data_IF_070459995585
#
_entry.id   IF_070459995585
#
_cell.length_a   1.000
_cell.length_b   1.000
_cell.length_c   1.000
_cell.angle_alpha   90.00
_cell.angle_beta   90.00
_cell.angle_gamma   90.00
#
_symmetry.space_group_name_H-M   'P 1'
#
loop_
_entity.id
_entity.type
_entity.pdbx_description
1 polymer ?
#
# COMPACT_ATOMS: atom_id res chain seq x y z
N UNK A 1 -2.28 24.73 -10.58
CA UNK A 1 -1.04 24.63 -9.19
C UNK A 1 -0.58 24.11 -9.52
N UNK A 2 0.58 23.74 -8.44
CA UNK A 2 2.49 23.71 -8.67
C UNK A 2 2.22 22.41 -8.83
N UNK A 3 2.66 21.37 -9.24
CA UNK A 3 2.96 19.70 -9.09
C UNK A 3 2.73 19.55 -7.11
N UNK A 4 3.97 20.02 -6.17
CA UNK A 4 3.43 20.48 -5.16
C UNK A 4 2.16 20.82 -4.19
N UNK A 5 1.62 21.66 -4.87
CA UNK A 5 0.63 21.97 -4.06
C UNK A 5 -0.58 20.79 -4.22
N UNK A 6 -0.35 20.25 -5.73
CA UNK A 6 -1.25 18.80 -5.93
C UNK A 6 -1.15 17.89 -5.14
N UNK A 7 0.18 17.51 -4.98
CA UNK A 7 0.97 16.67 -3.84
C UNK A 7 0.38 16.92 -2.63
N UNK A 8 0.47 18.30 -1.95
CA UNK A 8 0.33 18.79 -0.72
C UNK A 8 -1.41 18.63 -0.53
N UNK A 9 -2.52 18.86 -1.69
CA UNK A 9 -3.84 18.43 -1.38
C UNK A 9 -3.83 16.98 -1.34
N UNK A 10 -3.73 15.81 -1.77
CA UNK A 10 -3.19 14.63 -1.74
C UNK A 10 -3.05 13.97 -0.71
N UNK A 11 -1.81 14.40 0.25
CA UNK A 11 -1.51 14.14 1.55
C UNK A 11 -2.23 14.29 2.42
N UNK A 12 -2.77 16.08 2.47
CA UNK A 12 -3.61 16.64 3.18
C UNK A 12 -4.76 15.64 3.54
N UNK A 13 -5.28 15.23 2.21
CA UNK A 13 -6.47 14.38 2.74
C UNK A 13 -6.65 12.91 2.86
N UNK A 14 -5.33 12.59 2.77
CA UNK A 14 -4.79 11.33 3.94
C UNK A 14 -4.68 10.88 4.92
N UNK A 15 -4.14 12.45 5.68
CA UNK A 15 -3.90 12.63 6.46
C UNK A 15 -5.06 13.45 7.76
N UNK A 16 -6.23 13.84 6.86
CA UNK A 16 -7.52 14.26 7.34
C UNK A 16 -8.41 12.12 7.58
N UNK A 17 -8.05 11.21 7.07
CA UNK A 17 -8.40 9.83 7.09
C UNK A 17 -7.68 9.21 8.38
N UNK A 18 -6.71 10.05 8.54
CA UNK A 18 -5.94 9.16 10.10
C UNK A 18 -4.58 8.44 9.73
N UNK A 19 -4.33 8.69 8.30
CA UNK A 19 -3.07 8.29 7.49
C UNK A 19 -1.96 9.15 7.28
N UNK A 20 -1.29 8.40 7.86
CA UNK A 20 0.02 9.45 7.79
C UNK A 20 0.62 9.08 6.51
N UNK A 21 1.05 10.11 5.37
CA UNK A 21 1.19 9.99 4.20
C UNK A 21 2.94 9.51 4.05
N UNK A 22 3.50 10.13 5.21
CA UNK A 22 5.23 10.20 5.04
C UNK A 22 5.08 8.87 5.94
N UNK A 23 4.46 8.21 7.02
CA UNK A 23 4.61 6.74 7.83
C UNK A 23 4.84 5.66 6.38
N UNK A 24 5.61 4.63 6.63
CA UNK A 24 6.13 3.16 5.78
C UNK A 24 5.08 2.59 6.07
N UNK A 25 4.82 1.61 4.72
CA UNK A 25 3.62 0.66 5.26
C UNK A 25 4.47 0.09 5.87
N UNK A 26 3.41 -1.05 7.15
CA UNK A 26 3.71 -1.96 7.78
C UNK A 26 5.00 -2.63 7.19
N UNK A 27 4.23 -2.96 5.74
CA UNK A 27 5.55 -4.07 4.79
C UNK A 27 6.87 -3.60 4.85
N UNK A 28 6.65 -2.39 4.43
CA UNK A 28 8.32 -2.02 4.11
C UNK A 28 9.55 -1.79 5.42
N UNK A 29 8.56 -1.04 6.58
CA UNK A 29 9.20 -1.09 7.70
C UNK A 29 9.39 -2.29 8.23
N UNK A 30 8.95 -3.64 8.01
CA UNK A 30 9.42 -4.94 8.20
C UNK A 30 10.17 -5.97 7.54
N UNK A 31 10.00 -5.08 5.60
CA UNK A 31 10.91 -5.35 5.43
C UNK A 31 12.68 -4.94 5.63
N UNK A 32 12.58 -3.71 5.95
CA UNK A 32 13.63 -3.10 6.38
C UNK A 32 14.30 -3.76 8.15
N UNK A 33 13.29 -3.96 8.54
CA UNK A 33 13.89 -4.60 9.84
C UNK A 33 14.39 -6.47 9.56
N UNK A 34 14.22 -7.02 8.73
CA UNK A 34 14.32 -8.26 8.08
C UNK A 34 15.70 -8.22 7.62
N UNK A 35 15.61 -6.96 6.75
CA UNK A 35 17.31 -6.63 5.95
C UNK A 35 18.44 -6.17 7.38
N UNK A 36 18.27 -5.62 8.25
CA UNK A 36 19.20 -5.03 9.25
C UNK A 36 19.57 -6.37 10.00
N UNK A 37 18.46 -7.25 10.39
CA UNK A 37 19.00 -8.52 11.28
C UNK A 37 19.82 -9.12 10.13
N UNK A 38 19.69 -9.49 9.00
CA UNK A 38 20.23 -10.53 7.80
C UNK A 38 21.86 -9.42 8.00
N UNK A 39 22.07 -7.88 7.78
CA UNK A 39 23.12 -7.48 8.05
C UNK A 39 24.00 -8.01 9.24
N UNK A 40 23.37 -7.62 10.31
CA UNK A 40 23.62 -8.15 11.35
C UNK A 40 24.09 -9.65 12.05
N UNK A 41 23.85 -10.41 11.48
CA UNK A 41 23.88 -12.16 11.29
C UNK A 41 24.54 -12.10 10.33
N UNK A 42 24.99 -11.60 8.87
CA UNK A 42 25.99 -11.61 8.05
C UNK A 42 27.62 -11.23 8.94
N UNK A 43 27.31 -9.42 9.92
CA UNK A 43 28.12 -9.40 10.13
C UNK A 43 28.96 -10.38 12.05
N UNK A 44 28.22 -10.80 12.22
CA UNK A 44 28.93 -12.14 13.42
C UNK A 44 29.31 -13.13 12.54
N UNK A 45 28.75 -13.93 11.52
CA UNK A 45 29.08 -14.92 10.73
C UNK A 45 30.49 -14.41 10.38
N UNK A 46 30.96 -13.77 9.46
CA UNK A 46 31.86 -13.00 8.80
C UNK A 46 33.33 -12.65 10.14
N UNK A 47 32.40 -12.51 11.63
CA UNK A 47 33.46 -12.36 12.74
C UNK A 47 34.09 -13.58 12.68
N UNK A 48 33.09 -14.64 12.79
CA UNK A 48 32.99 -16.74 13.39
C UNK A 48 34.19 -16.72 12.38
N UNK A 49 34.07 -16.14 10.83
CA UNK A 49 35.16 -16.93 9.63
C UNK A 49 36.68 -16.27 10.17
N UNK A 50 36.64 -15.62 10.17
CA UNK A 50 37.94 -14.46 10.48
C UNK A 50 38.80 -15.38 12.02
N UNK A 51 37.52 -15.01 13.25
CA UNK A 51 38.31 -15.91 14.61
C UNK A 51 38.47 -17.31 14.23
N UNK A 52 38.19 -17.90 13.61
CA UNK A 52 38.41 -19.32 13.03
C UNK A 52 40.11 -18.98 12.00
N UNK A 53 40.39 -18.45 11.25
CA UNK A 53 40.99 -18.47 10.29
C UNK A 53 42.50 -17.24 11.55
N UNK A 54 42.23 -16.43 12.37
CA UNK A 54 43.07 -16.14 13.49
C UNK A 54 43.36 -17.47 14.08
N UNK A 55 43.18 -18.30 14.55
CA UNK A 55 43.71 -19.90 15.24
C UNK A 55 45.02 -19.92 14.27
N UNK A 56 44.86 -19.77 13.15
CA UNK A 56 46.34 -20.15 12.49
C UNK A 56 47.81 -19.57 12.49
N UNK A 57 47.28 -18.24 13.47
CA UNK A 57 48.22 -17.16 13.99
C UNK A 57 48.81 -16.45 12.53
N UNK A 58 48.19 -16.60 11.91
CA UNK A 58 48.68 -16.04 10.04
C UNK A 58 49.44 -17.04 9.59
N UNK A 59 50.26 -18.38 10.17
CA UNK A 59 50.66 -19.11 9.39
C UNK A 59 49.50 -20.25 8.45
N UNK A 60 50.25 -20.28 6.90
CA UNK A 60 49.05 -21.42 6.48
C UNK A 60 49.31 -22.05 7.07
N UNK A 61 47.78 -22.93 7.25
CA UNK A 61 47.26 -24.18 7.68
C UNK A 61 47.88 -25.47 6.67
N UNK A 62 48.73 -26.17 7.07
CA UNK A 62 49.56 -27.19 6.42
C UNK A 62 49.00 -28.56 6.70
N UNK A 63 48.58 -29.97 5.50
CA UNK A 63 47.63 -30.83 5.34
C UNK A 63 47.95 -32.08 6.39
N UNK A 64 48.16 -31.37 7.51
CA UNK A 64 48.51 -32.39 8.96
C UNK A 64 47.11 -32.65 9.98
N UNK A 65 47.25 -33.78 10.31
CA UNK A 65 46.34 -34.30 11.09
C UNK A 65 45.80 -33.02 11.71
N UNK A 66 44.35 -33.47 11.32
CA UNK A 66 43.04 -31.94 11.68
C UNK A 66 43.08 -30.90 11.17
N UNK A 67 43.59 -30.50 9.35
CA UNK A 67 44.15 -29.80 8.81
C UNK A 67 41.94 -29.91 7.63
N UNK A 68 41.93 -31.08 7.36
CA UNK A 68 40.51 -31.42 6.88
C UNK A 68 39.30 -30.67 7.81
N UNK A 69 39.46 -31.28 8.77
CA UNK A 69 38.25 -30.64 9.90
C UNK A 69 38.48 -29.16 9.79
N UNK A 70 39.41 -28.78 9.89
CA UNK A 70 39.78 -27.00 9.82
C UNK A 70 39.14 -26.49 8.66
N UNK A 71 39.32 -26.94 7.44
CA UNK A 71 39.25 -26.21 6.16
C UNK A 71 37.25 -26.80 5.86
N UNK A 72 37.15 -28.18 6.56
CA UNK A 72 35.44 -28.48 6.42
C UNK A 72 34.18 -26.77 7.12
N UNK A 73 35.06 -27.13 8.25
CA UNK A 73 34.47 -25.88 9.28
C UNK A 73 34.68 -24.52 8.91
N UNK A 74 35.92 -23.88 8.37
CA UNK A 74 36.16 -22.46 7.53
C UNK A 74 35.01 -22.71 6.24
N UNK A 75 35.06 -23.81 5.71
CA UNK A 75 34.38 -24.05 4.07
C UNK A 75 32.38 -23.67 4.98
N UNK A 76 32.00 -24.68 5.46
CA UNK A 76 30.99 -24.15 6.33
C UNK A 76 30.36 -22.98 6.87
N UNK A 77 31.28 -22.43 7.67
CA UNK A 77 31.43 -20.63 7.82
C UNK A 77 30.89 -19.82 6.66
N UNK A 78 31.73 -20.11 5.64
CA UNK A 78 32.26 -18.76 4.62
C UNK A 78 30.85 -19.44 3.96
N UNK A 79 30.33 -20.86 3.52
CA UNK A 79 28.90 -20.94 2.65
C UNK A 79 27.99 -19.85 3.48
N UNK A 80 27.84 -20.33 4.39
CA UNK A 80 26.68 -19.37 5.19
C UNK A 80 27.07 -17.98 4.82
N UNK A 81 28.06 -17.64 5.25
CA UNK A 81 28.27 -16.02 5.10
C UNK A 81 27.43 -15.74 3.48
N UNK A 82 28.28 -16.12 2.55
CA UNK A 82 27.90 -16.42 1.04
C UNK A 82 26.45 -16.25 0.75
N UNK A 83 25.71 -17.57 1.85
CA UNK A 83 24.44 -17.49 1.66
C UNK A 83 23.17 -16.36 1.80
N UNK A 84 24.31 -15.93 3.08
CA UNK A 84 23.49 -14.80 4.24
C UNK A 84 23.28 -13.32 3.20
N UNK A 85 24.68 -13.50 2.14
CA UNK A 85 24.64 -12.40 1.30
C UNK A 85 23.87 -11.98 0.21
N UNK A 86 23.47 -13.30 -0.31
CA UNK A 86 22.67 -13.34 -1.66
C UNK A 86 21.30 -13.34 -0.72
N UNK A 87 20.82 -13.72 0.30
CA UNK A 87 19.64 -13.16 1.12
C UNK A 87 19.73 -11.76 0.98
N UNK A 88 20.14 -11.02 1.75
CA UNK A 88 20.48 -9.81 1.88
C UNK A 88 20.45 -8.73 0.98
N UNK A 89 20.67 -9.40 -0.45
CA UNK A 89 20.46 -8.80 -1.78
C UNK A 89 19.22 -8.67 -2.45
N UNK A 90 18.57 -10.20 -2.14
CA UNK A 90 17.09 -10.68 -2.72
C UNK A 90 16.46 -9.76 -1.60
N UNK A 91 16.52 -9.30 -0.30
CA UNK A 91 15.53 -8.56 0.24
C UNK A 91 16.37 -6.95 0.33
N UNK A 92 16.94 -6.64 0.08
CA UNK A 92 17.33 -5.16 -0.50
C UNK A 92 16.44 -5.11 -1.67
N UNK A 93 16.60 -5.78 -2.53
CA UNK A 93 15.74 -5.30 -4.15
C UNK A 93 14.10 -5.73 -3.39
N UNK A 94 13.39 -6.15 -2.49
CA UNK A 94 12.58 -6.31 -1.92
C UNK A 94 11.93 -5.19 -1.30
N UNK A 95 12.83 -4.87 -0.57
CA UNK A 95 13.07 -3.37 -0.34
C UNK A 95 12.46 -2.39 -1.31
N UNK A 96 13.26 -2.23 -1.92
CA UNK A 96 13.23 -1.04 -3.16
C UNK A 96 12.18 -1.06 -3.49
N UNK A 97 11.47 -2.20 -4.12
CA UNK A 97 10.44 -2.48 -4.61
C UNK A 97 8.99 -1.66 -3.86
N UNK A 98 9.20 -2.09 -2.41
CA UNK A 98 7.81 -1.99 -1.46
C UNK A 98 7.88 -0.17 -1.72
N UNK A 99 9.46 0.30 -0.99
CA UNK A 99 9.47 1.90 -1.00
C UNK A 99 8.92 2.31 -2.19
N UNK A 100 9.41 1.90 -3.37
CA UNK A 100 8.65 2.13 -5.02
C UNK A 100 7.46 2.46 -5.16
N UNK A 101 6.28 1.28 -4.19
CA UNK A 101 5.28 1.29 -4.34
C UNK A 101 4.70 2.18 -3.55
N UNK A 102 5.13 2.31 -2.07
CA UNK A 102 4.78 3.57 -1.15
C UNK A 102 4.90 4.80 -1.66
N UNK A 103 6.42 5.24 -2.67
CA UNK A 103 5.94 6.52 -3.13
C UNK A 103 5.23 6.85 -4.36
N UNK A 104 4.68 5.76 -4.92
CA UNK A 104 3.94 5.64 -6.42
C UNK A 104 2.32 6.46 -5.62
N UNK A 105 2.31 5.05 -4.21
CA UNK A 105 0.96 5.53 -3.47
C UNK A 105 1.31 7.02 -2.88
N UNK A 106 1.90 7.87 -2.83
CA UNK A 106 2.41 8.72 -1.96
C UNK A 106 1.71 10.05 -3.13
N UNK A 107 2.67 9.38 -4.62
CA UNK A 107 2.15 10.01 -5.99
C UNK A 107 0.73 9.59 -6.34
N UNK A 108 -0.20 9.16 -5.76
CA UNK A 108 -1.34 9.18 -6.39
C UNK A 108 -1.36 8.04 -7.27
N UNK A 109 -0.17 7.15 -7.78
CA UNK A 109 -0.10 6.35 -8.79
C UNK A 109 -0.38 5.00 -8.61
N UNK A 110 -0.94 4.29 -9.84
CA UNK A 110 -1.36 2.69 -9.26
C UNK A 110 0.36 2.05 -9.39
N UNK A 111 0.00 0.61 -8.75
CA UNK A 111 1.57 -0.10 -9.17
C UNK A 111 2.27 -0.64 -10.40
N UNK A 112 1.34 0.03 -11.46
CA UNK A 112 1.93 -0.05 -13.13
C UNK A 112 2.42 1.24 -13.60
N UNK A 113 2.26 2.28 -12.45
CA UNK A 113 2.44 3.63 -12.80
C UNK A 113 1.38 4.39 -13.48
N UNK A 114 0.10 4.22 -14.26
CA UNK A 114 -0.80 4.85 -13.92
C UNK A 114 -1.16 5.84 -13.01
N UNK A 115 -2.36 6.32 -13.15
CA UNK A 115 -2.83 7.46 -12.06
C UNK A 115 -3.74 6.39 -11.10
N UNK A 116 -3.74 6.64 -9.93
CA UNK A 116 -4.79 5.93 -9.14
C UNK A 116 -6.20 6.96 -9.81
N UNK A 117 -7.13 6.06 -9.74
CA UNK A 117 -8.61 6.76 -10.16
C UNK A 117 -9.51 6.57 -8.76
N UNK A 118 -9.03 7.39 -7.97
CA UNK A 118 -9.31 7.41 -6.83
C UNK A 118 -10.04 9.24 -6.45
N UNK A 119 -11.27 9.36 -5.55
CA UNK A 119 -11.85 10.72 -5.51
C UNK A 119 -10.47 11.43 -4.81
N UNK A 120 -9.49 11.08 -3.90
CA UNK A 120 -8.51 11.76 -3.04
C UNK A 120 -7.85 12.00 -4.65
N UNK A 121 -7.46 11.07 -5.71
CA UNK A 121 -6.11 11.88 -6.92
C UNK A 121 -7.24 12.76 -7.97
N UNK A 122 -7.95 13.48 -7.41
CA UNK A 122 -9.08 14.17 -8.75
C UNK A 122 -8.12 15.12 -9.50
N UNK A 123 -7.50 15.75 -8.40
CA UNK A 123 -6.78 16.94 -9.05
C UNK A 123 -5.59 16.45 -9.62
N UNK A 124 -5.16 15.65 -9.46
CA UNK A 124 -3.72 15.10 -10.29
C UNK A 124 -4.37 14.51 -11.88
N UNK A 125 -5.28 13.86 -11.72
CA UNK A 125 -6.31 13.68 -12.89
C UNK A 125 -6.65 14.97 -13.92
N UNK A 126 -6.70 15.68 -13.38
CA UNK A 126 -7.38 17.13 -13.93
C UNK A 126 -6.24 17.71 -14.82
N UNK A 127 -4.83 17.62 -13.15
CA UNK A 127 -3.51 18.16 -14.27
C UNK A 127 -3.08 17.52 -15.36
N UNK A 128 -2.95 15.90 -14.92
CA UNK A 128 -2.71 15.30 -16.29
C UNK A 128 -3.41 15.61 -17.79
N UNK A 129 -4.63 15.52 -17.94
CA UNK A 129 -5.57 15.99 -18.84
C UNK A 129 -5.45 17.78 -19.10
N UNK A 130 -5.11 18.26 -18.63
CA UNK A 130 -4.38 19.60 -18.77
C UNK A 130 -3.12 20.14 -19.22
N UNK A 131 -2.08 18.85 -18.95
CA UNK A 131 -0.91 18.80 -19.66
C UNK A 131 -1.05 18.07 -20.99
N UNK A 132 -2.22 16.76 -21.64
CA UNK A 132 -2.29 16.53 -22.30
C UNK A 132 -2.95 17.48 -23.32
N UNK A 133 -3.75 18.39 -23.20
CA UNK A 133 -4.68 19.14 -24.39
C UNK A 133 -3.00 20.52 -24.28
N UNK A 134 -2.03 20.77 -23.60
CA UNK A 134 -0.85 21.21 -24.03
C UNK A 134 -0.21 20.40 -24.75
N UNK A 135 -0.05 18.99 -25.05
CA UNK A 135 0.69 18.36 -25.86
C UNK A 135 1.89 17.77 -24.92
N UNK A 136 2.06 17.81 -23.50
CA UNK A 136 2.75 17.48 -23.09
C UNK A 136 3.12 16.44 -22.21
N UNK A 137 1.89 15.46 -21.93
CA UNK A 137 0.83 14.33 -21.44
C UNK A 137 1.98 12.85 -22.38
N UNK A 138 2.46 12.72 -21.43
CA UNK A 138 3.08 10.85 -21.49
C UNK A 138 2.09 9.84 -22.21
N UNK A 139 0.90 9.82 -21.27
CA UNK A 139 -0.04 9.02 -21.74
C UNK A 139 -0.70 8.66 -23.08
N UNK A 140 -1.13 7.43 -23.35
CA UNK A 140 -1.39 7.37 -24.83
C UNK A 140 -2.60 7.89 -24.73
N UNK A 141 -3.32 8.45 -25.93
CA UNK A 141 -4.87 9.20 -26.04
C UNK A 141 -5.89 7.65 -25.50
N UNK A 142 -5.99 6.42 -25.92
CA UNK A 142 -6.96 6.01 -25.19
C UNK A 142 -6.96 5.68 -23.71
N UNK A 143 -5.30 5.78 -22.85
CA UNK A 143 -5.60 6.44 -21.48
C UNK A 143 -6.22 7.87 -21.08
N UNK A 144 -6.07 8.14 -21.51
CA UNK A 144 -7.04 9.95 -21.74
C UNK A 144 -8.00 9.90 -21.59
N UNK A 145 -8.73 9.25 -22.58
CA UNK A 145 -10.31 9.03 -22.85
C UNK A 145 -10.92 7.85 -21.52
N UNK A 146 -10.14 7.24 -20.87
CA UNK A 146 -10.16 6.97 -20.01
C UNK A 146 -10.45 7.25 -18.74
N UNK A 147 -9.42 8.45 -18.76
CA UNK A 147 -9.37 8.95 -17.24
C UNK A 147 -10.22 10.58 -17.61
N UNK A 148 -10.65 10.84 -18.80
CA UNK A 148 -11.78 11.58 -18.88
C UNK A 148 -13.04 11.20 -18.62
N UNK A 149 -13.25 9.69 -18.77
CA UNK A 149 -14.47 9.64 -18.17
C UNK A 149 -14.42 9.11 -16.66
N UNK A 150 -13.34 8.53 -15.80
CA UNK A 150 -13.39 8.18 -15.01
C UNK A 150 -13.53 9.75 -14.11
N UNK A 151 -13.15 10.70 -14.37
CA UNK A 151 -13.13 11.88 -13.93
C UNK A 151 -14.23 12.59 -13.83
N UNK A 152 -14.89 12.15 -14.77
CA UNK A 152 -16.54 12.89 -14.55
C UNK A 152 -17.20 11.77 -13.42
N UNK A 153 -16.91 10.34 -13.49
CA UNK A 153 -17.55 9.84 -12.52
C UNK A 153 -16.93 10.07 -10.69
N UNK A 154 -16.37 10.44 -10.80
CA UNK A 154 -15.14 10.37 -9.73
C UNK A 154 -15.77 11.97 -9.34
N UNK A 155 -15.77 12.73 -9.74
CA UNK A 155 -16.29 13.95 -9.45
C UNK A 155 -18.20 14.14 -8.84
N UNK A 156 -18.68 13.29 -9.74
CA UNK A 156 -20.30 12.86 -9.08
C UNK A 156 -20.20 12.33 -8.09
N UNK A 157 -19.46 11.23 -7.95
CA UNK A 157 -19.18 10.69 -6.56
C UNK A 157 -18.88 11.44 -5.77
N UNK A 158 -17.80 12.59 -6.02
CA UNK A 158 -17.50 13.41 -4.41
C UNK A 158 -18.86 14.35 -4.49
N UNK A 159 -19.16 14.87 -5.40
CA UNK A 159 -20.70 15.88 -5.16
C UNK A 159 -21.82 15.35 -3.96
N UNK A 160 -22.02 13.72 -4.43
CA UNK A 160 -22.30 13.22 -3.79
C UNK A 160 -22.60 13.08 -1.89
N UNK A 161 -21.06 12.53 -1.93
CA UNK A 161 -20.65 12.81 -0.58
C UNK A 161 -20.55 14.13 0.42
N UNK A 162 -20.15 15.23 -0.41
CA UNK A 162 -20.76 16.36 -0.06
C UNK A 162 -22.23 16.73 0.43
N UNK A 163 -22.60 16.19 -0.24
CA UNK A 163 -24.38 16.54 0.31
C UNK A 163 -24.89 15.68 0.68
N UNK A 164 -24.50 15.45 1.93
CA UNK A 164 -25.23 14.05 2.71
C UNK A 164 -26.17 14.66 3.88
N UNK A 165 -27.18 13.80 3.62
CA UNK A 165 -28.40 14.19 4.92
C UNK A 165 -28.30 14.41 6.24
N UNK A 166 -28.52 14.97 7.44
CA UNK A 166 -28.58 14.80 9.03
C UNK A 166 -28.70 13.15 9.11
N UNK A 167 -30.03 12.54 8.54
CA UNK A 167 -29.76 11.25 9.15
C UNK A 167 -28.99 10.54 8.40
N UNK A 168 -27.94 10.54 7.22
CA UNK A 168 -27.36 9.77 6.76
C UNK A 168 -25.81 9.91 7.43
N UNK A 169 -25.76 11.47 7.99
CA UNK A 169 -24.72 11.36 9.01
C UNK A 169 -24.81 11.12 10.16
N UNK A 170 -25.63 11.06 10.97
CA UNK A 170 -26.32 10.47 11.81
C UNK A 170 -26.09 9.21 12.19
N UNK A 171 -25.83 8.23 11.16
CA UNK A 171 -26.19 6.35 10.56
C UNK A 171 -24.30 6.04 10.53
N UNK A 172 -23.76 7.19 9.70
CA UNK A 172 -22.63 7.38 9.70
C UNK A 172 -21.42 7.26 11.08
N UNK A 173 -21.97 8.62 11.95
CA UNK A 173 -21.23 8.82 13.30
C UNK A 173 -21.57 7.27 14.24
N UNK A 174 -22.92 6.90 14.34
CA UNK A 174 -23.44 5.83 14.86
C UNK A 174 -22.25 4.29 14.81
N UNK A 175 -21.35 4.54 14.38
CA UNK A 175 -20.42 3.35 13.49
C UNK A 175 -21.16 1.64 13.29
N UNK A 176 -22.49 2.07 12.86
CA UNK A 176 -22.98 0.84 12.34
C UNK A 176 -22.56 0.55 10.74
N UNK A 177 -22.06 1.35 10.60
CA UNK A 177 -21.44 1.27 8.72
C UNK A 177 -20.34 1.09 8.75
N UNK A 178 -20.15 0.76 7.57
CA UNK A 178 -18.53 0.76 7.11
C UNK A 178 -18.67 1.04 5.65
N UNK A 179 -17.81 2.06 5.43
CA UNK A 179 -17.30 2.88 4.22
C UNK A 179 -16.81 1.82 3.26
N UNK A 180 -16.94 1.57 2.03
CA UNK A 180 -16.15 0.87 0.97
C UNK A 180 -15.21 2.08 0.30
N UNK A 181 -13.88 1.61 0.70
CA UNK A 181 -12.50 2.16 0.17
C UNK A 181 -12.80 2.35 -1.42
N UNK A 182 -13.06 1.74 -2.19
CA UNK A 182 -13.40 1.60 -3.73
C UNK A 182 -14.52 2.27 -4.06
N UNK A 183 -15.63 2.24 -3.62
CA UNK A 183 -16.93 2.88 -4.26
C UNK A 183 -17.73 3.74 -2.87
N UNK A 184 -16.76 4.72 -2.17
CA UNK A 184 -16.93 5.43 -1.31
C UNK A 184 -18.60 6.00 -0.87
N UNK A 185 -19.42 5.52 -1.78
CA UNK A 185 -20.96 5.87 -1.55
C UNK A 185 -21.54 5.04 -1.37
N UNK A 186 -20.98 3.31 -1.02
CA UNK A 186 -21.50 2.38 -0.80
C UNK A 186 -20.84 1.83 1.03
N UNK A 187 -21.72 1.66 1.36
CA UNK A 187 -21.93 1.33 2.98
C UNK A 187 -22.17 -0.20 3.16
N UNK A 188 -21.00 -0.82 4.16
CA UNK A 188 -21.78 -2.30 4.02
C UNK A 188 -21.88 -2.35 5.74
N UNK A 189 -23.65 -2.05 6.17
CA UNK A 189 -23.79 -2.44 7.51
C UNK A 189 -23.00 -3.45 8.27
N UNK A 190 -22.54 -3.16 9.49
CA UNK A 190 -21.58 -4.15 10.69
C UNK A 190 -22.36 -5.35 11.20
N UNK A 191 -21.94 -6.12 11.28
CA UNK A 191 -22.63 -7.39 11.38
C UNK A 191 -23.08 -8.27 10.43
N UNK A 192 -23.90 -7.60 9.40
CA UNK A 192 -24.13 -8.77 8.26
C UNK A 192 -23.13 -8.93 7.06
N UNK A 193 -23.39 -9.92 6.53
CA UNK A 193 -22.64 -10.45 5.59
C UNK A 193 -22.75 -10.43 3.98
N UNK A 194 -22.35 -9.04 3.76
CA UNK A 194 -22.21 -8.73 2.02
C UNK A 194 -23.78 -7.63 1.90
N UNK A 195 -24.08 -7.21 2.92
CA UNK A 195 -25.24 -6.48 2.89
C UNK A 195 -24.75 -5.05 3.42
N UNK A 196 -25.31 -3.94 2.30
CA UNK A 196 -24.73 -2.50 1.80
C UNK A 196 -26.17 -1.35 2.00
N UNK A 197 -25.79 -0.27 2.20
CA UNK A 197 -26.72 0.79 1.97
C UNK A 197 -25.58 1.38 0.83
N UNK A 198 -26.59 2.45 0.43
CA UNK A 198 -25.78 3.32 -0.91
C UNK A 198 -26.74 4.85 -1.07
N UNK A 199 -25.69 5.60 -0.57
CA UNK A 199 -26.06 7.11 -0.68
C UNK A 199 -25.87 7.47 -1.79
N UNK A 200 -27.71 8.03 -2.46
CA UNK A 200 -28.07 8.67 -3.57
C UNK A 200 -28.34 9.64 -3.00
N UNK A 201 -28.51 11.04 -3.65
CA UNK A 201 -29.05 12.19 -3.54
C UNK A 201 -28.86 12.72 -2.23
N UNK A 202 -28.06 12.29 -1.45
CA UNK A 202 -27.84 12.50 0.16
C UNK A 202 -28.67 11.85 0.90
N UNK A 203 -29.35 10.74 0.95
CA UNK A 203 -30.21 9.49 1.70
C UNK A 203 -29.27 8.54 1.22
N UNK A 204 -29.75 7.19 2.23
CA UNK A 204 -29.21 6.09 2.09
C UNK A 204 -30.73 5.26 1.55
N UNK A 205 -30.14 4.29 0.61
CA UNK A 205 -31.23 3.59 -0.38
C UNK A 205 -30.32 2.09 0.10
N UNK A 206 -31.22 1.13 -0.30
CA UNK A 206 -31.18 -0.47 -0.13
C UNK A 206 -30.31 -0.12 -1.32
N UNK A 207 -28.69 -1.14 -1.23
CA UNK A 207 -27.84 -1.24 -2.42
C UNK A 207 -28.55 -2.29 -3.85
N UNK A 208 -28.75 -2.06 -4.58
CA UNK A 208 -29.14 -2.77 -5.62
C UNK A 208 -28.21 -4.09 -5.90
N UNK A 209 -27.02 -3.99 -5.10
CA UNK A 209 -26.16 -5.49 -5.35
C UNK A 209 -25.80 -5.86 -4.25
N UNK A 210 -25.96 -5.32 -3.19
CA UNK A 210 -25.69 -5.91 -2.16
C UNK A 210 -27.31 -6.00 -1.25
N UNK A 211 -28.37 -6.22 -1.78
CA UNK A 211 -29.48 -6.52 -1.33
C UNK A 211 -29.63 -7.30 0.16
N UNK A 212 -30.62 -7.18 1.40
CA UNK A 212 -30.79 -7.76 2.37
C UNK A 212 -31.50 -9.37 1.33
N UNK A 213 -31.06 -10.33 1.88
CA UNK A 213 -31.78 -11.71 1.10
C UNK A 213 -32.87 -12.68 2.22
N UNK A 214 -32.36 -12.66 3.47
CA UNK A 214 -33.12 -12.92 4.62
C UNK A 214 -33.75 -12.00 5.28
N UNK A 215 -35.00 -12.03 5.90
CA UNK A 215 -36.29 -11.45 6.74
C UNK A 215 -35.72 -10.53 7.76
N UNK A 216 -34.85 -11.20 8.63
CA UNK A 216 -33.91 -10.88 9.76
C UNK A 216 -33.14 -9.51 8.56
N UNK A 217 -31.82 -9.56 7.98
CA UNK A 217 -31.20 -8.63 7.39
C UNK A 217 -32.24 -7.71 6.99
N UNK A 218 -33.46 -7.91 6.68
CA UNK A 218 -34.57 -6.74 5.82
C UNK A 218 -34.87 -5.72 6.66
N UNK A 219 -35.37 -6.47 7.95
CA UNK A 219 -35.80 -6.05 9.20
C UNK A 219 -34.57 -5.33 10.07
N UNK A 220 -33.28 -5.80 10.01
CA UNK A 220 -32.37 -4.70 10.38
C UNK A 220 -31.63 -3.83 9.23
N UNK A 221 -31.65 -3.36 8.15
CA UNK A 221 -31.93 -2.60 6.97
C UNK A 221 -33.08 -1.22 7.29
N UNK A 222 -33.89 -1.87 7.75
CA UNK A 222 -35.20 -1.11 8.11
C UNK A 222 -34.74 0.15 9.28
N UNK A 223 -34.72 -0.89 10.62
CA UNK A 223 -34.48 -0.44 11.35
C UNK A 223 -33.09 0.70 11.52
N UNK A 224 -32.24 0.38 10.33
CA UNK A 224 -30.81 1.46 10.49
C UNK A 224 -31.73 2.51 9.23
N UNK A 225 -32.22 2.38 8.48
CA UNK A 225 -32.79 3.24 7.54
C UNK A 225 -34.18 4.38 8.14
N UNK A 226 -34.47 3.75 9.28
CA UNK A 226 -35.60 4.74 10.04
C UNK A 226 -36.90 4.73 9.32
#
# INVERSE_FOLDING_TARGET
MTKEAIQNCFINALQKKGVDPFEESYRTRMAKQKLERLKNELHQQTNKVFEHWEQTNGQPMNDKRGARSFFNKAERLESKAIDLNKQIKEQEERVERLEWADENRRNGRNKQGGLMLTIDNIPRIEEELERAERGESHYAPVTLRKYRKELARLKAEKEQLNNVSSKAQEIIESGKVNQWKKYPTVYFIKGLRKVAIELKNGAFEVSSKYAPQTDEEKAIVKEILG
#
